data_IF_500837101074
#
_entry.id   IF_500837101074
#
_cell.length_a   1.000
_cell.length_b   1.000
_cell.length_c   1.000
_cell.angle_alpha   90.00
_cell.angle_beta   90.00
_cell.angle_gamma   90.00
#
_symmetry.space_group_name_H-M   'P 1'
#
loop_
_entity.id
_entity.type
_entity.pdbx_description
1 polymer ?
#
# COMPACT_ATOMS: atom_id res chain seq x y z
N UNK A 1 -37.54 -22.58 4.29
CA UNK A 1 -37.57 -22.15 2.99
C UNK A 1 -39.14 -21.83 2.22
N UNK A 2 -38.97 -23.21 1.45
CA UNK A 2 -40.28 -23.34 0.52
C UNK A 2 -41.33 -23.04 1.81
N UNK A 3 -41.17 -23.76 2.49
CA UNK A 3 -42.66 -24.16 3.39
C UNK A 3 -43.11 -22.77 4.36
N UNK A 4 -42.53 -22.16 4.58
CA UNK A 4 -42.63 -21.07 5.63
C UNK A 4 -42.59 -19.63 4.19
N UNK A 5 -41.99 -20.11 2.82
CA UNK A 5 -42.72 -18.83 1.47
C UNK A 5 -43.68 -19.43 1.58
N UNK A 6 -44.35 -20.65 1.43
CA UNK A 6 -45.87 -20.95 0.84
C UNK A 6 -46.82 -21.09 1.72
N UNK A 7 -46.47 -20.58 3.66
CA UNK A 7 -47.22 -20.67 4.61
C UNK A 7 -47.69 -18.60 4.44
N UNK A 8 -46.85 -18.26 4.54
CA UNK A 8 -46.84 -16.95 4.69
C UNK A 8 -47.32 -15.97 3.36
N UNK A 9 -47.14 -16.57 1.65
CA UNK A 9 -48.13 -16.50 0.52
C UNK A 9 -49.66 -17.35 0.92
N UNK A 10 -49.86 -17.77 1.68
CA UNK A 10 -51.20 -18.52 2.02
C UNK A 10 -51.84 -18.10 3.05
N UNK A 11 -50.92 -17.41 3.74
CA UNK A 11 -51.80 -16.29 4.97
C UNK A 11 -51.84 -15.00 4.77
N UNK A 12 -51.35 -14.48 3.40
CA UNK A 12 -51.52 -13.22 2.61
C UNK A 12 -52.44 -13.05 1.50
N UNK A 13 -52.90 -14.26 1.00
CA UNK A 13 -53.80 -14.18 -0.48
C UNK A 13 -55.06 -14.47 0.21
N UNK A 14 -55.72 -13.88 -0.75
CA UNK A 14 -57.29 -13.94 -0.54
C UNK A 14 -58.01 -15.39 -0.56
N UNK A 15 -57.25 -15.67 -1.75
CA UNK A 15 -57.69 -16.50 -2.44
C UNK A 15 -56.74 -17.94 -2.40
N UNK A 16 -56.93 -18.48 -1.22
CA UNK A 16 -56.14 -19.89 -0.99
C UNK A 16 -55.88 -20.80 -1.81
N UNK A 17 -57.05 -21.13 -2.72
CA UNK A 17 -56.93 -22.15 -3.92
C UNK A 17 -55.70 -22.06 -4.62
N UNK A 18 -55.04 -20.45 -5.04
CA UNK A 18 -54.25 -20.20 -5.98
C UNK A 18 -52.58 -19.82 -5.52
N UNK A 19 -52.75 -20.40 -4.39
CA UNK A 19 -51.21 -20.45 -3.98
C UNK A 19 -50.67 -21.93 -3.82
N UNK A 20 -49.53 -22.37 -4.93
CA UNK A 20 -48.74 -23.19 -5.02
C UNK A 20 -47.34 -23.55 -4.55
N UNK A 21 -46.52 -24.59 -4.06
CA UNK A 21 -45.55 -24.21 -3.67
C UNK A 21 -44.36 -23.93 -4.61
N UNK A 22 -43.30 -23.12 -4.38
CA UNK A 22 -42.39 -22.66 -5.62
C UNK A 22 -41.37 -23.63 -5.38
N UNK A 23 -40.63 -23.41 -6.43
CA UNK A 23 -38.90 -24.20 -5.85
C UNK A 23 -38.00 -22.90 -5.48
N UNK A 24 -37.13 -23.26 -4.97
CA UNK A 24 -36.33 -22.58 -4.15
C UNK A 24 -35.40 -21.42 -5.07
N UNK A 25 -35.16 -21.69 -5.89
CA UNK A 25 -34.88 -20.93 -7.52
C UNK A 25 -35.57 -20.08 -7.52
N UNK A 26 -36.77 -19.66 -7.59
CA UNK A 26 -38.07 -18.69 -7.89
C UNK A 26 -38.26 -17.92 -6.21
N UNK A 27 -38.48 -18.90 -5.44
CA UNK A 27 -37.94 -17.73 -3.83
C UNK A 27 -36.82 -16.85 -3.76
N UNK A 28 -35.55 -17.46 -3.67
CA UNK A 28 -34.47 -16.93 -4.21
C UNK A 28 -34.68 -15.52 -5.00
N UNK A 29 -35.06 -15.78 -6.09
CA UNK A 29 -35.01 -14.82 -7.22
C UNK A 29 -35.48 -13.55 -6.75
N UNK A 30 -37.39 -13.89 -6.60
CA UNK A 30 -38.16 -12.88 -6.19
C UNK A 30 -37.82 -12.39 -4.65
N UNK A 31 -37.03 -12.42 -3.83
CA UNK A 31 -37.38 -11.98 -2.82
C UNK A 31 -35.58 -11.89 -2.15
N UNK A 32 -34.77 -12.22 -3.37
CA UNK A 32 -33.37 -11.90 -2.85
C UNK A 32 -32.72 -10.75 -4.23
N UNK A 33 -32.60 -12.31 -5.11
CA UNK A 33 -31.66 -12.02 -6.09
C UNK A 33 -31.96 -10.29 -6.73
N UNK A 34 -33.44 -10.03 -7.61
CA UNK A 34 -33.97 -8.84 -7.61
C UNK A 34 -34.28 -8.01 -7.17
N UNK A 35 -34.37 -7.93 -5.89
CA UNK A 35 -34.22 -6.73 -4.91
C UNK A 35 -32.76 -6.17 -4.73
N UNK A 36 -32.23 -7.37 -4.55
CA UNK A 36 -30.92 -6.52 -4.40
C UNK A 36 -29.89 -6.62 -5.65
N UNK A 37 -30.38 -7.16 -6.50
CA UNK A 37 -29.49 -6.30 -7.99
C UNK A 37 -30.18 -5.42 -8.27
N UNK A 38 -31.72 -4.77 -7.89
CA UNK A 38 -32.17 -3.28 -8.35
C UNK A 38 -31.12 -2.43 -7.39
N UNK A 39 -30.79 -2.82 -5.99
CA UNK A 39 -30.34 -1.81 -4.56
C UNK A 39 -29.08 -1.69 -5.35
N UNK A 40 -27.95 -2.72 -5.66
CA UNK A 40 -26.70 -2.64 -5.78
C UNK A 40 -26.78 -1.52 -7.60
N UNK A 41 -27.23 -2.31 -8.23
CA UNK A 41 -27.72 -1.11 -9.21
C UNK A 41 -27.94 0.00 -8.87
N UNK A 42 -28.75 0.70 -8.19
CA UNK A 42 -29.21 1.96 -7.77
C UNK A 42 -27.97 2.79 -7.02
N UNK A 43 -27.16 1.77 -5.85
CA UNK A 43 -25.85 2.17 -5.19
C UNK A 43 -25.36 2.51 -6.46
N UNK A 44 -24.74 2.00 -7.54
CA UNK A 44 -23.80 1.32 -8.28
C UNK A 44 -23.63 2.43 -9.33
N UNK A 45 -25.05 2.96 -9.59
CA UNK A 45 -25.39 3.76 -10.83
C UNK A 45 -24.72 4.92 -10.80
N UNK A 46 -23.72 5.69 -10.27
CA UNK A 46 -22.68 6.94 -9.61
C UNK A 46 -21.29 6.37 -9.31
N UNK A 47 -20.87 4.99 -9.49
CA UNK A 47 -20.12 4.69 -9.23
C UNK A 47 -19.38 4.41 -10.71
N UNK A 48 -18.41 5.08 -11.24
CA UNK A 48 -17.84 5.25 -12.32
C UNK A 48 -16.61 6.08 -12.56
N UNK A 49 -16.68 6.39 -13.76
CA UNK A 49 -15.77 7.75 -14.04
C UNK A 49 -16.78 9.35 -14.07
N UNK A 50 -16.21 9.87 -13.11
CA UNK A 50 -16.73 11.21 -13.14
C UNK A 50 -17.11 11.83 -14.11
N UNK A 51 -18.05 12.27 -14.12
CA UNK A 51 -18.96 13.37 -15.32
C UNK A 51 -17.92 14.66 -15.63
N UNK A 52 -17.55 14.95 -14.74
CA UNK A 52 -16.74 16.22 -14.59
C UNK A 52 -15.10 15.64 -13.92
N UNK A 53 -14.44 15.59 -14.56
CA UNK A 53 -12.81 15.49 -13.98
C UNK A 53 -12.22 16.24 -13.18
N UNK A 54 -12.36 17.45 -13.56
CA UNK A 54 -11.96 18.44 -12.74
C UNK A 54 -12.96 19.75 -12.54
N UNK A 55 -13.05 20.20 -10.87
CA UNK A 55 -13.33 21.56 -10.74
C UNK A 55 -12.60 22.50 -11.34
N UNK A 56 -13.08 23.89 -11.86
CA UNK A 56 -12.82 25.11 -12.07
C UNK A 56 -11.94 25.96 -10.90
N UNK A 57 -10.83 26.19 -10.99
CA UNK A 57 -10.47 27.22 -9.98
C UNK A 57 -11.19 28.28 -8.65
N UNK A 58 -12.54 28.39 -10.08
CA UNK A 58 -13.33 29.75 -9.81
C UNK A 58 -14.78 29.12 -9.18
N UNK A 59 -14.94 27.86 -9.04
CA UNK A 59 -16.41 26.74 -8.72
C UNK A 59 -15.84 26.35 -7.21
N UNK A 60 -17.00 27.08 -6.46
CA UNK A 60 -17.31 26.33 -5.26
C UNK A 60 -16.93 25.11 -5.03
N UNK A 61 -16.39 24.72 -3.53
CA UNK A 61 -15.91 23.13 -3.42
C UNK A 61 -17.38 22.02 -3.42
N UNK A 62 -17.82 21.34 -4.41
CA UNK A 62 -19.09 20.36 -4.81
C UNK A 62 -18.56 18.88 -4.60
N UNK A 63 -19.46 18.23 -3.98
CA UNK A 63 -18.90 16.88 -3.94
C UNK A 63 -18.52 16.00 -5.01
N UNK A 64 -18.89 16.32 -6.19
CA UNK A 64 -18.76 15.69 -7.31
C UNK A 64 -16.92 15.73 -7.92
N UNK A 65 -16.30 16.60 -6.94
CA UNK A 65 -15.28 16.26 -7.35
C UNK A 65 -14.36 14.45 -7.45
N UNK A 66 -13.32 14.85 -8.61
CA UNK A 66 -12.83 13.32 -9.02
C UNK A 66 -11.87 12.54 -8.28
N UNK A 67 -10.98 14.17 -7.84
CA UNK A 67 -9.75 14.05 -7.72
C UNK A 67 -9.59 13.41 -6.26
N UNK A 68 -10.63 13.36 -5.09
CA UNK A 68 -10.62 12.51 -3.88
C UNK A 68 -10.72 11.01 -4.16
N UNK A 69 -11.53 10.56 -5.64
CA UNK A 69 -11.52 9.17 -5.83
C UNK A 69 -10.10 8.49 -6.41
N UNK A 70 -9.41 9.39 -6.46
CA UNK A 70 -7.89 8.69 -7.29
C UNK A 70 -7.27 8.70 -5.55
N UNK A 71 -6.25 7.53 -5.81
CA UNK A 71 -5.34 7.30 -4.27
C UNK A 71 -4.41 8.24 -4.93
N UNK A 72 -4.08 9.04 -4.05
CA UNK A 72 -2.54 10.15 -3.68
C UNK A 72 -1.66 9.32 -3.79
N UNK A 73 -0.55 9.09 -4.47
CA UNK A 73 0.20 8.41 -4.85
C UNK A 73 1.68 8.77 -5.02
N UNK A 74 1.83 10.32 -5.12
CA UNK A 74 2.69 11.14 -5.15
C UNK A 74 3.64 10.60 -4.07
N UNK A 75 3.44 10.06 -2.71
CA UNK A 75 4.53 9.42 -1.97
C UNK A 75 4.96 8.44 -1.86
N UNK A 76 4.66 7.63 -2.79
CA UNK A 76 4.74 5.92 -2.76
C UNK A 76 6.40 6.00 -3.55
N UNK A 77 7.09 6.44 -4.34
CA UNK A 77 8.27 6.63 -4.55
C UNK A 77 9.18 7.15 -3.73
N UNK A 78 8.47 8.25 -2.72
CA UNK A 78 9.78 8.82 -1.44
C UNK A 78 9.54 7.45 -0.60
N UNK A 79 8.15 6.75 -0.17
CA UNK A 79 8.17 5.42 0.47
C UNK A 79 9.11 4.48 0.65
N UNK A 80 9.67 3.57 -1.12
CA UNK A 80 10.14 3.19 -1.81
C UNK A 80 11.66 3.26 -1.58
N UNK A 81 11.87 4.41 -1.97
CA UNK A 81 13.45 5.24 -1.72
C UNK A 81 13.55 4.59 0.23
N UNK A 82 12.72 5.40 1.00
CA UNK A 82 13.21 5.32 2.55
C UNK A 82 13.26 4.27 2.90
N UNK A 83 12.51 2.71 2.30
CA UNK A 83 12.07 1.84 2.46
C UNK A 83 13.90 1.24 1.81
N UNK A 84 13.99 1.45 0.81
CA UNK A 84 15.43 0.53 0.21
C UNK A 84 16.59 1.28 0.91
N UNK A 85 16.39 2.46 1.13
CA UNK A 85 17.27 3.36 2.03
C UNK A 85 17.79 2.48 3.08
N UNK A 86 16.75 2.22 4.07
CA UNK A 86 16.76 1.70 5.50
C UNK A 86 17.14 -0.23 5.50
N UNK A 87 16.75 -0.99 4.31
CA UNK A 87 17.30 -2.20 3.81
C UNK A 87 18.97 -2.41 3.75
N UNK A 88 19.17 -1.34 2.65
CA UNK A 88 20.55 -1.23 2.58
C UNK A 88 21.18 -0.65 4.23
N UNK A 89 20.97 0.05 4.93
CA UNK A 89 21.18 0.42 6.63
C UNK A 89 21.77 -1.00 7.27
N UNK A 90 20.33 -1.74 7.25
CA UNK A 90 20.45 -3.01 8.07
C UNK A 90 21.36 -3.91 7.46
N UNK A 91 21.26 -3.73 6.46
CA UNK A 91 22.75 -4.90 5.79
C UNK A 91 23.69 -4.41 6.37
N UNK A 92 24.29 -3.45 6.09
CA UNK A 92 25.71 -2.82 6.86
C UNK A 92 26.06 -2.99 7.78
N UNK A 93 24.55 -2.63 9.05
CA UNK A 93 24.67 -2.55 10.31
C UNK A 93 24.80 -3.87 10.40
N UNK A 94 24.11 -5.44 9.93
CA UNK A 94 24.53 -6.73 10.14
C UNK A 94 25.84 -7.22 9.98
N UNK A 95 26.59 -6.66 8.90
CA UNK A 95 27.90 -6.95 8.16
C UNK A 95 29.06 -6.80 8.69
N UNK A 96 29.00 -5.60 9.52
CA UNK A 96 29.99 -4.43 10.19
C UNK A 96 29.97 -4.39 11.70
N UNK A 97 30.99 -3.64 12.47
CA UNK A 97 31.15 -3.23 13.54
C UNK A 97 30.19 -2.41 13.58
N UNK A 98 29.40 -1.50 14.78
CA UNK A 98 28.35 -0.68 14.85
C UNK A 98 29.41 1.05 14.34
N UNK A 99 30.71 1.39 14.71
CA UNK A 99 31.38 2.24 14.33
C UNK A 99 31.78 2.26 12.94
N UNK A 100 31.94 1.27 12.82
CA UNK A 100 32.06 0.69 10.63
C UNK A 100 31.02 0.91 9.94
N UNK A 101 29.89 0.86 10.61
CA UNK A 101 28.41 0.91 9.73
C UNK A 101 28.17 2.25 9.38
N UNK A 102 28.09 2.77 10.69
CA UNK A 102 27.47 4.29 10.73
C UNK A 102 28.37 5.45 10.21
N UNK A 103 29.88 4.89 10.18
CA UNK A 103 30.96 6.04 8.99
C UNK A 103 30.34 5.75 8.02
N UNK A 104 30.09 4.27 7.33
CA UNK A 104 29.95 3.65 6.44
C UNK A 104 28.46 4.57 5.62
N UNK A 105 27.47 5.07 6.73
CA UNK A 105 26.08 5.10 6.36
C UNK A 105 26.26 6.52 6.43
N UNK A 106 27.03 7.20 7.16
CA UNK A 106 26.96 8.69 7.14
C UNK A 106 27.77 9.52 5.76
N UNK A 107 29.12 8.92 5.33
CA UNK A 107 30.07 9.58 3.89
C UNK A 107 29.18 8.95 2.75
N UNK A 108 28.65 7.61 2.67
CA UNK A 108 28.10 6.98 1.12
C UNK A 108 26.92 6.89 0.97
N UNK A 109 26.11 6.68 1.97
CA UNK A 109 24.81 7.04 1.96
C UNK A 109 23.89 8.25 2.12
N UNK A 110 24.08 9.16 3.02
CA UNK A 110 23.90 10.42 3.52
C UNK A 110 25.12 11.54 2.81
N UNK A 111 25.90 10.86 2.14
CA UNK A 111 26.77 12.00 1.54
C UNK A 111 27.62 12.89 2.44
N UNK A 112 27.91 12.66 3.83
CA UNK A 112 28.66 13.82 4.54
C UNK A 112 29.96 13.56 4.32
N UNK A 113 30.41 15.20 4.21
CA UNK A 113 31.54 14.90 3.56
C UNK A 113 32.89 14.46 5.02
N UNK A 114 33.53 13.44 4.35
CA UNK A 114 34.95 13.21 5.76
C UNK A 114 35.19 14.36 6.38
N UNK A 115 35.50 15.28 6.33
CA UNK A 115 35.61 16.45 7.03
C UNK A 115 34.77 17.40 7.86
N UNK A 116 33.53 16.78 7.68
CA UNK A 116 32.45 17.20 8.75
C UNK A 116 31.82 16.07 9.48
N UNK A 117 32.21 14.73 8.71
CA UNK A 117 32.44 13.29 10.11
C UNK A 117 33.18 13.77 11.04
N UNK A 118 34.53 13.61 10.56
CA UNK A 118 35.63 14.25 11.13
C UNK A 118 35.70 15.39 12.38
N UNK A 119 35.27 16.08 11.89
CA UNK A 119 34.59 17.40 12.64
C UNK A 119 33.72 16.98 13.91
N UNK A 120 32.80 16.06 13.50
CA UNK A 120 31.53 15.36 14.60
C UNK A 120 32.61 15.04 15.41
N UNK A 121 33.10 13.76 14.99
CA UNK A 121 34.01 12.66 15.79
C UNK A 121 34.98 13.33 16.65
N UNK A 122 34.72 14.62 16.52
CA UNK A 122 36.33 15.32 17.30
C UNK A 122 38.26 14.58 16.58
N UNK A 123 38.06 13.84 15.43
CA UNK A 123 39.40 13.29 15.41
C UNK A 123 40.04 13.53 13.49
N UNK A 124 41.13 13.38 13.58
CA UNK A 124 41.75 13.79 12.38
C UNK A 124 41.15 13.14 11.04
N UNK A 125 41.09 13.75 9.85
CA UNK A 125 40.46 13.72 8.53
C UNK A 125 41.21 12.33 8.49
N UNK A 126 42.51 12.00 8.27
CA UNK A 126 43.38 10.93 7.84
C UNK A 126 43.23 9.28 8.64
N UNK A 127 42.52 9.70 9.93
CA UNK A 127 42.37 9.04 10.83
C UNK A 127 40.78 7.95 10.12
N UNK A 128 40.05 8.94 9.95
CA UNK A 128 38.68 8.80 8.93
C UNK A 128 38.81 7.78 8.05
N UNK A 129 39.36 8.42 6.98
CA UNK A 129 39.71 8.03 5.31
C UNK A 129 40.28 6.39 5.97
N UNK A 130 41.36 6.37 6.94
CA UNK A 130 42.12 4.61 7.13
C UNK A 130 40.94 3.89 7.68
N UNK A 131 40.03 4.44 8.67
CA UNK A 131 38.65 3.87 9.56
C UNK A 131 37.62 3.30 8.08
N UNK A 132 37.97 4.08 6.98
CA UNK A 132 36.68 3.99 5.92
C UNK A 132 37.25 2.74 5.33
N UNK A 133 38.99 2.89 4.94
CA UNK A 133 39.36 1.89 4.07
C UNK A 133 39.05 0.26 4.73
N UNK A 134 39.12 0.14 5.84
CA UNK A 134 39.22 -0.94 6.71
C UNK A 134 37.89 -1.20 6.82
N UNK A 135 36.60 -0.88 7.04
CA UNK A 135 35.36 -0.81 6.83
C UNK A 135 35.06 -1.39 5.64
N UNK A 136 35.83 -1.02 4.60
CA UNK A 136 35.40 -1.09 2.93
C UNK A 136 35.87 -2.85 3.05
N UNK A 137 37.42 -2.99 3.11
CA UNK A 137 37.62 -4.10 3.30
C UNK A 137 37.10 -5.23 4.32
N UNK A 138 36.65 -4.87 5.14
CA UNK A 138 35.69 -5.90 5.87
C UNK A 138 34.39 -5.95 5.29
N UNK A 139 33.87 -4.81 4.76
CA UNK A 139 32.36 -4.94 3.81
C UNK A 139 32.80 -5.95 2.90
N UNK A 140 33.95 -5.79 1.49
CA UNK A 140 34.11 -7.05 0.63
C UNK A 140 34.46 -8.57 1.43
N UNK A 141 34.83 -8.60 2.42
CA UNK A 141 34.78 -9.90 3.04
C UNK A 141 33.82 -10.59 3.18
N UNK A 142 32.33 -10.16 3.56
CA UNK A 142 31.17 -10.33 3.56
C UNK A 142 30.11 -10.60 2.15
N UNK A 143 30.68 -9.03 1.53
CA UNK A 143 30.17 -9.29 0.09
C UNK A 143 31.16 -9.02 -0.93
N UNK A 144 31.61 -10.15 -1.65
CA UNK A 144 33.21 -10.08 -2.19
C UNK A 144 32.41 -9.85 -4.08
N UNK A 145 31.16 -10.32 -3.99
CA UNK A 145 30.59 -9.50 -5.83
C UNK A 145 29.75 -8.97 -5.28
N UNK A 146 28.86 -8.03 -6.32
CA UNK A 146 27.68 -7.15 -6.05
C UNK A 146 26.67 -8.43 -6.38
N UNK A 147 26.24 -9.08 -6.82
CA UNK A 147 25.70 -10.22 -7.34
C UNK A 147 25.41 -10.97 -5.79
N UNK A 148 25.88 -11.05 -4.70
CA UNK A 148 25.95 -11.33 -3.24
C UNK A 148 25.22 -10.62 -2.55
N UNK A 149 25.10 -9.19 -2.22
CA UNK A 149 24.37 -7.92 -2.02
C UNK A 149 22.55 -8.56 -2.50
N UNK A 150 22.29 -8.72 -1.11
CA UNK A 150 20.96 -9.11 -1.05
C UNK A 150 19.63 -8.19 -1.59
N UNK A 151 19.16 -8.42 -2.68
CA UNK A 151 17.35 -7.15 -3.02
C UNK A 151 17.04 -6.69 -1.88
N UNK A 152 16.12 -5.57 -2.13
CA UNK A 152 15.40 -5.32 -1.13
C UNK A 152 13.64 -5.89 -1.92
N UNK A 153 13.76 -6.44 -3.39
CA UNK A 153 12.58 -6.42 -4.32
C UNK A 153 12.35 -8.03 -4.32
N UNK A 154 13.15 -9.07 -3.24
CA UNK A 154 12.72 -10.26 -3.32
C UNK A 154 13.37 -10.86 -4.32
#
# INVERSE_FOLDING_TARGET
MIDSDYEERLSSAEDKETVARRSVQEIMEERFNKPEYNNWHKFNRHYGEPKKKFRKDDEAEDKSDAMDSFPDNSDEETWEKQAEYEYVCEIIRKALKEKQAELLIAIVMDGVSVTDYAKREGVSVSAISHRMETAIKNFKKVFPKSSTFPSSQG
#
